data_IF_516898005052
#
_entry.id   IF_516898005052
#
_cell.length_a   1.000
_cell.length_b   1.000
_cell.length_c   1.000
_cell.angle_alpha   90.00
_cell.angle_beta   90.00
_cell.angle_gamma   90.00
#
_symmetry.space_group_name_H-M   'P 1'
#
loop_
_entity.id
_entity.type
_entity.pdbx_description
1 polymer ?
#
# COMPACT_ATOMS: atom_id res chain seq x y z
N UNK A 1 -12.55 6.53 52.62
CA UNK A 1 -12.52 5.47 52.27
C UNK A 1 -12.04 6.43 50.52
N UNK A 2 -11.61 5.96 50.21
CA UNK A 2 -10.80 6.66 48.92
C UNK A 2 -11.21 5.95 47.04
N UNK A 3 -11.87 6.99 46.72
CA UNK A 3 -12.31 6.88 45.65
C UNK A 3 -11.24 7.54 43.96
N UNK A 4 -10.14 7.56 44.21
CA UNK A 4 -9.02 7.89 43.45
C UNK A 4 -8.90 7.29 41.91
N UNK A 5 -9.80 7.28 41.37
CA UNK A 5 -9.58 7.33 40.08
C UNK A 5 -9.09 8.10 38.76
N UNK A 6 -7.62 7.72 38.73
CA UNK A 6 -6.77 8.25 38.23
C UNK A 6 -7.11 8.32 36.67
N UNK A 7 -7.28 9.78 36.51
CA UNK A 7 -7.55 10.12 35.13
C UNK A 7 -6.00 9.96 35.03
N UNK A 8 -5.12 9.12 33.86
CA UNK A 8 -3.74 9.12 33.15
C UNK A 8 -4.00 10.21 32.37
N UNK A 9 -2.81 10.93 32.71
CA UNK A 9 -2.58 12.28 32.08
C UNK A 9 -2.43 11.38 30.23
N UNK A 10 -3.28 11.93 29.31
CA UNK A 10 -3.16 11.49 27.90
C UNK A 10 -2.23 12.58 27.25
N UNK A 11 -0.78 11.70 26.99
CA UNK A 11 0.64 12.25 27.30
C UNK A 11 0.30 13.66 26.31
N UNK A 12 0.39 14.67 26.53
CA UNK A 12 0.71 16.05 26.35
C UNK A 12 2.10 16.01 25.67
N UNK A 13 2.83 14.96 25.06
CA UNK A 13 3.90 15.51 24.06
C UNK A 13 3.83 16.20 23.42
N UNK A 14 3.57 17.63 23.37
CA UNK A 14 4.23 19.14 22.64
C UNK A 14 5.36 18.74 22.47
N UNK A 15 5.80 17.80 21.93
CA UNK A 15 7.03 18.01 21.37
C UNK A 15 6.99 18.23 19.56
N UNK A 16 7.01 19.70 19.92
CA UNK A 16 7.58 20.61 18.80
C UNK A 16 8.93 19.74 17.79
N UNK A 17 8.39 19.70 16.49
CA UNK A 17 9.18 18.86 15.31
C UNK A 17 8.68 18.75 14.29
N UNK A 18 9.35 19.52 13.22
CA UNK A 18 9.94 19.93 11.88
C UNK A 18 8.59 18.33 10.70
N UNK A 19 7.45 18.57 10.73
CA UNK A 19 7.00 18.44 9.75
C UNK A 19 5.63 19.76 8.97
N UNK A 20 6.46 19.55 8.17
CA UNK A 20 5.25 20.90 7.45
C UNK A 20 3.94 20.32 7.23
N UNK A 21 3.02 19.69 7.42
CA UNK A 21 1.85 18.72 6.90
C UNK A 21 0.34 18.75 7.36
N UNK A 22 -0.41 18.75 7.47
CA UNK A 22 -1.63 18.58 7.86
C UNK A 22 -1.81 16.91 9.22
N UNK A 23 -2.05 17.26 10.48
CA UNK A 23 -2.41 16.45 11.35
C UNK A 23 -3.58 16.12 11.64
N UNK A 24 -4.08 14.59 11.98
CA UNK A 24 -5.09 14.31 11.82
C UNK A 24 -5.44 13.23 12.98
N UNK A 25 -6.21 12.95 14.06
CA UNK A 25 -6.35 12.35 15.24
C UNK A 25 -7.19 11.24 14.65
N UNK A 26 -6.69 10.14 14.54
CA UNK A 26 -7.58 8.73 14.75
C UNK A 26 -7.61 7.90 15.87
N UNK A 27 -8.89 7.18 16.01
CA UNK A 27 -8.55 5.81 16.46
C UNK A 27 -8.53 4.82 16.04
N UNK A 28 -7.38 3.78 16.39
CA UNK A 28 -7.02 2.57 16.26
C UNK A 28 -6.80 1.38 17.28
N UNK A 29 -7.09 0.64 17.36
CA UNK A 29 -6.67 -1.25 18.07
C UNK A 29 -5.63 -1.07 18.45
N UNK A 30 -5.92 -1.19 20.06
CA UNK A 30 -4.74 -0.98 21.01
C UNK A 30 -3.48 -1.90 20.34
N UNK A 31 -4.12 -3.33 19.89
CA UNK A 31 -3.00 -4.04 19.47
C UNK A 31 -2.29 -3.91 17.94
N UNK A 32 -3.05 -2.74 17.08
CA UNK A 32 -2.18 -2.35 15.77
C UNK A 32 -1.47 -0.91 16.45
N UNK A 33 -1.89 -0.31 17.87
CA UNK A 33 -0.81 0.71 18.29
C UNK A 33 0.52 0.28 18.68
N UNK A 34 0.33 -0.92 19.30
CA UNK A 34 1.30 -1.64 20.04
C UNK A 34 2.23 -1.61 18.94
N UNK A 35 1.71 -2.10 17.95
CA UNK A 35 3.03 -3.04 16.91
C UNK A 35 3.60 -1.69 16.12
N UNK A 36 2.95 -0.32 15.46
CA UNK A 36 3.48 0.12 15.31
C UNK A 36 4.50 1.07 15.94
N UNK A 37 4.29 1.18 16.95
CA UNK A 37 5.12 1.55 18.01
C UNK A 37 6.60 0.61 18.16
N UNK A 38 6.33 -0.85 18.25
CA UNK A 38 7.19 -1.46 18.59
C UNK A 38 8.50 -1.43 17.19
N UNK A 39 7.43 -1.30 15.66
CA UNK A 39 8.68 -1.00 14.66
C UNK A 39 9.23 0.30 14.31
N UNK A 40 8.55 1.26 14.83
CA UNK A 40 9.03 2.56 15.01
C UNK A 40 9.95 2.66 15.59
N UNK A 41 10.23 1.77 16.71
CA UNK A 41 11.08 1.62 17.75
C UNK A 41 12.75 0.66 17.48
N UNK A 42 12.45 0.33 16.79
CA UNK A 42 13.28 -1.09 16.13
C UNK A 42 14.00 -0.37 14.94
N UNK A 43 13.19 0.39 14.21
CA UNK A 43 14.07 1.08 12.86
C UNK A 43 14.36 2.42 13.28
N UNK A 44 14.34 2.97 14.85
CA UNK A 44 14.50 4.52 14.80
C UNK A 44 13.77 5.49 13.93
N UNK A 45 12.34 5.18 14.00
CA UNK A 45 11.83 6.00 12.96
C UNK A 45 10.78 6.30 14.10
N UNK A 46 9.87 7.83 13.30
CA UNK A 46 8.79 8.23 14.13
C UNK A 46 7.59 7.48 14.05
N UNK A 47 6.87 7.12 14.89
CA UNK A 47 5.66 6.25 14.61
C UNK A 47 4.73 7.00 13.14
N UNK A 48 4.58 8.54 13.36
CA UNK A 48 4.03 8.69 11.73
C UNK A 48 4.87 8.39 10.54
N UNK A 49 5.50 8.24 10.42
CA UNK A 49 6.68 7.93 9.45
C UNK A 49 6.31 6.17 8.89
N UNK A 50 6.31 5.51 9.92
CA UNK A 50 5.65 3.95 10.25
C UNK A 50 4.12 3.95 9.23
N UNK A 51 3.05 4.89 9.64
CA UNK A 51 2.08 5.00 9.34
C UNK A 51 1.59 5.92 7.98
N UNK A 52 2.42 6.96 7.60
CA UNK A 52 2.66 7.71 6.27
C UNK A 52 3.19 6.35 5.13
N UNK A 53 4.36 5.17 5.52
CA UNK A 53 4.56 4.53 4.71
C UNK A 53 3.44 3.54 4.46
N UNK A 54 3.06 2.79 5.12
CA UNK A 54 1.69 1.86 5.10
C UNK A 54 1.00 2.35 4.50
N UNK A 55 0.09 3.75 4.70
CA UNK A 55 -0.84 4.30 4.26
C UNK A 55 -0.16 4.89 2.33
N UNK A 56 0.97 5.09 2.20
CA UNK A 56 0.81 5.31 0.65
C UNK A 56 0.91 3.75 0.07
N UNK A 57 1.47 2.52 0.54
CA UNK A 57 1.88 1.45 0.10
C UNK A 57 0.05 1.10 -0.56
N UNK A 58 -0.57 1.27 0.80
CA UNK A 58 -2.05 0.48 0.88
C UNK A 58 -3.06 1.52 -0.19
N UNK A 59 -2.42 2.72 -0.83
CA UNK A 59 -2.98 3.73 -1.46
C UNK A 59 -2.52 2.95 -3.39
N UNK A 60 -1.30 3.15 -3.39
CA UNK A 60 -0.17 2.14 -4.39
C UNK A 60 -0.81 1.15 -5.23
N UNK A 61 -1.16 0.14 -4.03
CA UNK A 61 -2.14 -1.29 -4.10
C UNK A 61 -3.33 -0.92 -4.72
N UNK A 62 -4.00 0.20 -4.47
CA UNK A 62 -5.73 0.43 -4.59
C UNK A 62 -5.79 0.72 -5.96
N UNK A 63 -4.35 1.89 -6.56
CA UNK A 63 -4.23 2.48 -7.90
C UNK A 63 -3.77 1.10 -8.80
N UNK A 64 -2.77 0.48 -8.39
CA UNK A 64 -2.78 -0.82 -9.03
C UNK A 64 -3.85 -1.84 -9.34
N UNK A 65 -4.81 -1.97 -8.47
CA UNK A 65 -5.77 -2.58 -8.68
C UNK A 65 -6.82 -2.34 -9.63
N UNK A 66 -7.06 -0.75 -9.45
CA UNK A 66 -8.18 -0.14 -10.21
C UNK A 66 -7.69 -0.09 -11.87
N UNK A 67 -6.18 -0.09 -11.84
CA UNK A 67 -5.60 0.05 -13.67
C UNK A 67 -5.93 -1.71 -13.94
N UNK A 68 -5.97 -2.86 -12.98
CA UNK A 68 -5.97 -4.12 -13.58
C UNK A 68 -7.63 -4.18 -13.67
N UNK A 69 -8.24 -3.36 -12.77
CA UNK A 69 -9.75 -3.52 -13.13
C UNK A 69 -10.30 -3.18 -14.21
N UNK A 70 -9.65 -2.04 -14.68
CA UNK A 70 -10.36 -1.36 -15.95
C UNK A 70 -9.97 -1.96 -16.90
N UNK A 71 -8.57 -2.84 -16.43
CA UNK A 71 -7.96 -3.21 -18.08
C UNK A 71 -9.18 -4.82 -18.34
N UNK A 72 -9.43 -5.37 -17.35
CA UNK A 72 -10.53 -6.40 -17.37
C UNK A 72 -11.83 -6.22 -17.92
N UNK A 73 -12.25 -5.00 -17.57
CA UNK A 73 -13.81 -4.50 -17.50
C UNK A 73 -13.94 -4.56 -19.04
N UNK A 74 -12.61 -3.57 -20.04
CA UNK A 74 -12.27 -3.15 -21.29
C UNK A 74 -12.07 -4.63 -22.00
N UNK A 75 -11.71 -5.81 -21.46
CA UNK A 75 -11.56 -6.91 -21.87
C UNK A 75 -12.40 -7.75 -21.35
N UNK A 76 -13.63 -7.57 -20.66
CA UNK A 76 -14.62 -8.99 -20.26
C UNK A 76 -15.37 -9.24 -21.69
N UNK A 77 -15.20 -8.70 -22.76
CA UNK A 77 -15.93 -9.59 -23.68
C UNK A 77 -14.80 -10.49 -24.21
N UNK A 78 -15.78 -11.45 -24.64
CA UNK A 78 -14.77 -12.90 -25.24
C UNK A 78 -14.35 -12.23 -26.68
N UNK A 79 -13.01 -12.43 -26.52
CA UNK A 79 -12.62 -12.34 -28.12
C UNK A 79 -12.67 -12.81 -29.14
N UNK A 80 -12.89 -12.24 -30.32
CA UNK A 80 -13.17 -12.62 -31.48
C UNK A 80 -12.05 -14.11 -32.29
N UNK A 81 -12.64 -14.73 -33.20
CA UNK A 81 -11.88 -15.57 -33.87
C UNK A 81 -10.56 -15.13 -34.35
N UNK A 82 -10.89 -13.71 -35.17
CA UNK A 82 -9.54 -12.83 -35.68
C UNK A 82 -8.48 -12.50 -34.54
N UNK A 83 -8.84 -11.77 -33.24
CA UNK A 83 -8.23 -11.28 -32.63
C UNK A 83 -7.41 -12.13 -32.05
N UNK A 84 -7.71 -13.53 -31.60
CA UNK A 84 -7.16 -14.71 -31.23
C UNK A 84 -6.34 -15.43 -32.22
N UNK A 85 -6.15 -15.09 -33.47
CA UNK A 85 -5.10 -15.46 -34.54
C UNK A 85 -4.56 -14.57 -34.23
N UNK A 86 -4.63 -13.52 -34.41
CA UNK A 86 -4.10 -12.12 -34.32
C UNK A 86 -2.56 -12.29 -33.55
N UNK A 87 -3.32 -12.53 -32.21
CA UNK A 87 -2.46 -12.75 -30.50
C UNK A 87 -1.84 -13.66 -30.70
N UNK A 88 -2.08 -15.13 -31.42
CA UNK A 88 -1.01 -15.89 -31.29
C UNK A 88 -0.47 -16.25 -32.47
N UNK A 89 -0.19 -15.25 -33.55
CA UNK A 89 0.85 -14.83 -34.30
C UNK A 89 1.45 -13.88 -33.63
N UNK A 90 1.16 -13.17 -33.06
CA UNK A 90 2.07 -12.00 -32.27
C UNK A 90 3.26 -12.66 -31.26
N UNK A 91 2.46 -13.79 -30.47
CA UNK A 91 2.63 -14.34 -29.44
C UNK A 91 3.92 -15.10 -30.09
N UNK A 92 3.92 -15.63 -31.02
CA UNK A 92 4.63 -16.74 -32.04
C UNK A 92 6.36 -15.36 -32.25
N UNK A 93 5.74 -14.58 -33.04
CA UNK A 93 6.81 -13.38 -33.44
C UNK A 93 7.64 -13.24 -32.02
N UNK A 94 7.27 -12.61 -31.00
CA UNK A 94 7.74 -12.55 -29.73
C UNK A 94 8.85 -13.45 -29.25
N UNK A 95 7.79 -14.82 -29.15
CA UNK A 95 8.84 -16.15 -28.26
C UNK A 95 10.08 -16.61 -29.28
N UNK A 96 10.14 -16.42 -30.88
CA UNK A 96 10.91 -16.64 -31.46
C UNK A 96 12.14 -15.20 -31.80
N UNK A 97 11.79 -13.63 -31.26
CA UNK A 97 12.35 -12.59 -31.54
C UNK A 97 13.24 -12.83 -30.45
N UNK A 98 12.47 -12.24 -29.55
CA UNK A 98 12.84 -11.49 -27.93
C UNK A 98 13.49 -12.72 -27.01
N UNK A 99 12.32 -13.74 -26.84
CA UNK A 99 12.84 -14.93 -26.09
C UNK A 99 14.13 -15.81 -26.31
N UNK A 100 14.62 -15.84 -27.69
CA UNK A 100 15.73 -16.40 -27.92
C UNK A 100 16.66 -15.56 -28.32
N UNK A 101 16.84 -14.30 -27.88
CA UNK A 101 17.87 -13.41 -27.47
C UNK A 101 18.05 -13.54 -25.99
N UNK A 102 17.06 -13.53 -24.92
CA UNK A 102 17.22 -13.70 -23.49
C UNK A 102 17.34 -14.82 -23.09
N UNK A 103 18.23 -16.00 -23.57
CA UNK A 103 19.37 -17.22 -23.04
C UNK A 103 20.31 -16.48 -22.36
N UNK A 104 19.95 -16.17 -21.09
CA UNK A 104 21.27 -15.91 -19.88
C UNK A 104 22.29 -17.03 -20.12
#
# INVERSE_FOLDING_TARGET
MRNDRGMEPLDNLNTINHTNGMKIAISIPDNIFREVKRIAEEQKRSRSEVIVEAVKAYLERIESRRIVDSLNEVYATPETEEERATRAADMELYIRTVLEKEKW
#
